data_IF_805502146806
#
_entry.id   IF_805502146806
#
_cell.length_a   1.000
_cell.length_b   1.000
_cell.length_c   1.000
_cell.angle_alpha   90.00
_cell.angle_beta   90.00
_cell.angle_gamma   90.00
#
_symmetry.space_group_name_H-M   'P 1'
#
loop_
_entity.id
_entity.type
_entity.pdbx_description
1 polymer ?
#
# COMPACT_ATOMS: atom_id res chain seq x y z
N UNK A 1 4.93 25.03 -44.33
CA UNK A 1 5.73 24.73 -43.34
C UNK A 1 7.04 24.90 -42.66
N UNK A 2 7.72 26.25 -42.39
CA UNK A 2 9.13 26.63 -42.73
C UNK A 2 9.59 25.57 -41.42
N UNK A 3 11.59 25.32 -42.52
CA UNK A 3 12.24 24.40 -41.69
C UNK A 3 12.37 24.46 -40.30
N UNK A 4 11.76 25.59 -39.95
CA UNK A 4 12.26 25.53 -38.26
C UNK A 4 11.85 24.85 -37.80
N UNK A 5 10.22 25.06 -38.05
CA UNK A 5 8.95 24.17 -37.41
C UNK A 5 9.05 22.71 -37.21
N UNK A 6 9.88 22.32 -38.54
CA UNK A 6 9.92 21.01 -38.70
C UNK A 6 11.16 20.56 -38.04
N UNK A 7 12.57 21.04 -37.67
CA UNK A 7 13.49 21.17 -36.92
C UNK A 7 12.78 20.96 -35.22
N UNK A 8 12.25 22.08 -34.97
CA UNK A 8 11.40 22.22 -33.58
C UNK A 8 10.27 20.87 -33.39
N UNK A 9 10.31 19.99 -34.35
CA UNK A 9 8.82 19.11 -34.15
C UNK A 9 10.07 18.07 -34.17
N UNK A 10 11.03 17.98 -34.95
CA UNK A 10 11.90 16.34 -34.95
C UNK A 10 12.99 16.98 -33.69
N UNK A 11 13.37 17.98 -32.93
CA UNK A 11 14.05 18.30 -31.71
C UNK A 11 13.12 17.24 -30.74
N UNK A 12 11.69 17.97 -30.49
CA UNK A 12 10.68 17.58 -29.68
C UNK A 12 10.33 15.83 -29.74
N UNK A 13 10.50 15.71 -30.67
CA UNK A 13 10.06 14.03 -31.20
C UNK A 13 11.54 13.21 -30.45
N UNK A 14 12.50 13.31 -30.74
CA UNK A 14 13.83 13.11 -30.06
C UNK A 14 14.39 13.08 -28.43
N UNK A 15 14.03 14.05 -28.16
CA UNK A 15 13.40 14.17 -27.03
C UNK A 15 12.38 13.73 -26.54
N UNK A 16 11.42 13.70 -26.75
CA UNK A 16 9.76 12.40 -26.18
C UNK A 16 10.31 10.98 -26.46
N UNK A 17 11.32 10.90 -27.23
CA UNK A 17 12.31 9.23 -26.86
C UNK A 17 13.54 9.46 -26.60
N UNK A 18 13.63 9.93 -25.51
CA UNK A 18 14.85 9.50 -24.96
C UNK A 18 14.69 9.70 -23.37
N UNK A 19 16.01 8.98 -22.74
CA UNK A 19 15.82 8.37 -21.45
C UNK A 19 15.63 9.81 -20.58
N UNK A 20 15.92 11.04 -21.32
CA UNK A 20 16.03 12.27 -20.71
C UNK A 20 14.85 12.96 -20.44
N UNK A 21 13.74 12.93 -21.33
CA UNK A 21 11.94 12.80 -20.87
C UNK A 21 12.02 12.00 -19.87
N UNK A 22 12.35 10.93 -19.76
CA UNK A 22 11.57 9.79 -18.59
C UNK A 22 12.02 10.78 -16.98
N UNK A 23 13.24 11.30 -17.00
CA UNK A 23 13.85 12.06 -15.79
C UNK A 23 12.92 13.44 -15.55
N UNK A 24 12.87 13.79 -16.60
CA UNK A 24 11.77 15.36 -16.77
C UNK A 24 10.39 15.36 -16.37
N UNK A 25 10.32 13.74 -16.39
CA UNK A 25 8.49 13.89 -16.38
C UNK A 25 8.48 13.36 -15.06
N UNK A 26 9.51 12.64 -14.39
CA UNK A 26 9.25 11.89 -12.51
C UNK A 26 9.84 13.70 -12.45
N UNK A 27 10.37 14.48 -12.72
CA UNK A 27 10.78 15.39 -11.94
C UNK A 27 9.98 16.50 -11.81
N UNK A 28 8.92 16.32 -12.96
CA UNK A 28 7.64 17.47 -13.00
C UNK A 28 6.57 16.59 -12.15
N UNK A 29 6.50 15.15 -11.92
CA UNK A 29 5.60 14.57 -11.16
C UNK A 29 6.38 14.60 -9.48
N UNK A 30 7.50 14.81 -9.52
CA UNK A 30 8.04 15.05 -7.96
C UNK A 30 7.49 16.80 -7.63
N UNK A 31 8.29 17.51 -8.44
CA UNK A 31 7.75 18.59 -8.18
C UNK A 31 6.22 19.00 -8.11
N UNK A 32 5.06 18.57 -8.65
CA UNK A 32 4.00 18.85 -8.31
C UNK A 32 3.35 18.15 -6.99
N UNK A 33 3.82 17.33 -6.25
CA UNK A 33 3.76 15.95 -5.52
C UNK A 33 4.49 17.43 -4.32
N UNK A 34 5.36 17.87 -4.06
CA UNK A 34 5.89 18.85 -3.30
C UNK A 34 5.17 20.18 -3.51
N UNK A 35 4.34 20.51 -4.46
CA UNK A 35 3.68 22.16 -4.36
C UNK A 35 2.14 21.16 -3.38
N UNK A 36 1.79 20.01 -4.00
CA UNK A 36 0.23 19.71 -2.66
C UNK A 36 0.94 19.58 -1.40
N UNK A 37 2.40 18.98 -0.82
CA UNK A 37 2.65 19.02 0.14
C UNK A 37 3.11 20.32 0.97
N UNK A 38 2.67 21.46 0.43
CA UNK A 38 3.01 23.07 1.04
C UNK A 38 1.61 23.11 1.82
N UNK A 39 0.43 22.53 1.46
CA UNK A 39 -0.88 22.53 2.07
C UNK A 39 -1.22 22.21 3.02
N UNK A 40 -1.78 22.49 4.14
CA UNK A 40 -2.05 21.45 5.60
C UNK A 40 -2.48 20.21 5.11
N UNK A 41 -2.10 19.84 6.27
CA UNK A 41 -2.21 17.98 5.94
C UNK A 41 -3.72 17.79 7.07
N UNK A 42 -3.41 16.50 7.27
CA UNK A 42 -4.74 15.56 8.06
C UNK A 42 -4.82 15.89 9.67
N UNK A 43 -5.76 17.06 10.15
CA UNK A 43 -5.43 17.08 11.31
C UNK A 43 -4.34 18.62 11.81
N UNK A 44 -4.05 19.63 11.00
CA UNK A 44 -3.41 20.79 11.52
C UNK A 44 -3.92 21.38 12.17
N UNK A 45 -3.43 21.81 13.30
CA UNK A 45 -3.85 22.51 14.20
C UNK A 45 -5.15 22.02 15.06
N UNK A 46 -5.74 20.68 14.80
CA UNK A 46 -6.82 20.34 15.24
C UNK A 46 -6.21 19.72 16.60
N UNK A 47 -6.08 20.30 17.55
CA UNK A 47 -6.51 19.74 19.26
C UNK A 47 -7.38 19.08 19.77
N UNK A 48 -7.31 17.98 20.52
CA UNK A 48 -6.18 17.18 21.16
C UNK A 48 -5.67 16.55 20.56
N UNK A 49 -6.47 15.42 19.24
CA UNK A 49 -5.96 14.36 18.58
C UNK A 49 -5.16 14.46 17.08
N UNK A 50 -5.36 15.58 16.82
CA UNK A 50 -5.12 16.13 15.52
C UNK A 50 -5.06 14.51 14.52
N UNK A 51 -4.98 14.28 13.32
CA UNK A 51 -5.12 13.66 12.06
C UNK A 51 -3.90 12.78 11.92
N UNK A 52 -3.94 12.49 10.69
CA UNK A 52 -3.27 10.78 10.28
C UNK A 52 -1.55 11.59 9.72
N UNK A 53 -1.65 12.79 10.16
CA UNK A 53 0.33 13.27 10.09
C UNK A 53 0.69 13.27 11.51
N UNK A 54 -0.09 13.21 12.35
CA UNK A 54 0.29 13.31 13.41
C UNK A 54 0.19 11.44 14.04
N UNK A 55 -0.78 10.96 13.78
CA UNK A 55 -0.52 9.06 13.36
C UNK A 55 0.67 8.83 13.41
N UNK A 56 1.31 8.53 12.22
CA UNK A 56 2.43 8.90 11.53
C UNK A 56 3.69 9.27 12.57
N UNK A 57 3.53 10.47 12.93
CA UNK A 57 4.37 11.10 13.65
C UNK A 57 4.55 10.43 15.31
N UNK A 58 3.63 10.33 15.39
CA UNK A 58 3.21 9.35 17.43
C UNK A 58 3.70 7.47 16.91
N UNK A 59 3.65 6.85 15.61
CA UNK A 59 4.16 5.97 15.61
C UNK A 59 5.53 5.94 15.42
N UNK A 60 6.45 6.94 14.74
CA UNK A 60 7.68 7.27 14.49
C UNK A 60 8.13 7.14 16.13
N UNK A 61 7.67 7.98 17.28
CA UNK A 61 8.22 8.36 18.56
C UNK A 61 7.94 6.94 19.63
N UNK A 62 6.70 6.23 19.27
CA UNK A 62 6.65 5.03 19.74
C UNK A 62 7.70 4.29 19.58
N UNK A 63 8.03 4.26 18.06
CA UNK A 63 8.77 3.08 17.68
C UNK A 63 10.22 3.46 18.06
N UNK A 64 10.98 4.77 18.03
CA UNK A 64 12.08 4.95 19.00
C UNK A 64 12.40 4.60 20.41
N UNK A 65 10.89 4.94 20.83
CA UNK A 65 11.51 5.09 22.81
C UNK A 65 10.64 3.57 23.80
N UNK A 66 10.46 2.77 22.66
CA UNK A 66 9.47 1.68 23.36
C UNK A 66 10.38 0.45 22.96
N UNK A 67 10.14 -0.75 23.63
CA UNK A 67 10.82 -1.82 23.27
C UNK A 67 10.04 -2.48 22.50
N UNK A 68 10.14 -3.05 21.17
CA UNK A 68 9.09 -3.73 20.16
C UNK A 68 7.90 -4.30 20.52
N UNK A 69 8.54 -5.10 21.52
CA UNK A 69 7.11 -6.10 22.18
C UNK A 69 6.15 -5.28 22.74
N UNK A 70 6.47 -3.45 22.84
CA UNK A 70 5.15 -2.75 23.42
C UNK A 70 4.68 -1.61 22.65
N UNK A 71 5.08 -1.58 21.10
CA UNK A 71 4.62 -1.10 20.09
C UNK A 71 2.74 -1.15 19.80
N UNK A 72 2.69 -2.36 20.23
CA UNK A 72 1.25 -2.85 20.20
C UNK A 72 0.11 -3.21 21.44
N UNK A 73 0.64 -2.92 22.50
CA UNK A 73 0.15 -3.10 23.77
C UNK A 73 0.08 -2.31 24.67
N UNK A 74 -1.12 -2.14 24.91
CA UNK A 74 -1.43 -0.44 26.19
C UNK A 74 -0.65 -0.83 27.01
N UNK A 75 0.72 -0.02 27.53
CA UNK A 75 0.95 0.20 28.58
C UNK A 75 1.12 1.51 29.25
N UNK A 76 1.66 1.91 30.17
CA UNK A 76 1.79 3.47 30.53
C UNK A 76 2.09 4.42 29.81
N UNK A 77 3.28 4.24 29.08
CA UNK A 77 3.91 5.00 27.90
C UNK A 77 3.10 4.47 26.63
N UNK A 78 2.46 3.92 26.32
CA UNK A 78 1.85 3.55 24.72
C UNK A 78 -0.11 3.58 25.23
N UNK A 79 -0.67 4.69 25.33
CA UNK A 79 -2.16 4.92 25.40
C UNK A 79 -2.35 4.61 23.82
N UNK A 80 -3.60 3.46 24.52
CA UNK A 80 -4.47 3.27 22.71
C UNK A 80 -5.59 4.20 22.43
N UNK A 81 -5.75 5.54 23.38
CA UNK A 81 -6.54 6.51 23.24
C UNK A 81 -6.03 7.87 22.08
N UNK A 82 -4.14 7.35 22.00
CA UNK A 82 -3.74 8.38 21.33
C UNK A 82 -3.13 7.47 20.25
N UNK A 83 -3.44 7.32 19.38
CA UNK A 83 -2.89 7.27 17.73
C UNK A 83 -2.03 5.72 18.15
N UNK A 84 -2.65 4.93 18.42
CA UNK A 84 -1.94 3.23 18.27
C UNK A 84 -1.81 2.84 17.36
N UNK A 85 -0.46 2.31 17.03
CA UNK A 85 -0.20 1.74 15.66
C UNK A 85 -0.91 0.47 15.16
N UNK A 86 -1.69 0.94 14.01
CA UNK A 86 -2.78 0.03 13.79
C UNK A 86 -2.30 -0.66 12.35
N UNK A 87 -1.18 -0.80 11.93
CA UNK A 87 -0.11 -1.47 10.97
C UNK A 87 0.42 -2.39 10.84
N UNK A 88 0.62 -3.42 10.11
CA UNK A 88 1.19 -4.87 10.48
C UNK A 88 2.84 -4.18 10.63
N UNK A 89 3.68 -5.11 11.27
CA UNK A 89 4.97 -4.68 11.74
C UNK A 89 5.85 -3.94 10.83
N UNK A 90 5.73 -4.34 9.39
CA UNK A 90 6.98 -4.03 8.58
C UNK A 90 6.37 -1.74 8.30
N UNK A 91 5.29 -1.62 8.56
CA UNK A 91 5.36 -0.30 9.24
C UNK A 91 5.61 0.10 10.31
N UNK A 92 5.71 -0.46 10.87
CA UNK A 92 6.40 -0.21 12.69
C UNK A 92 7.54 -0.25 12.09
N UNK A 93 8.56 -0.87 12.00
CA UNK A 93 9.60 -0.46 11.34
C UNK A 93 10.27 0.09 10.75
N UNK A 94 9.15 0.88 8.86
CA UNK A 94 9.76 1.85 8.29
C UNK A 94 9.52 3.02 9.23
N UNK A 95 8.44 2.97 10.25
CA UNK A 95 8.34 4.10 11.41
C UNK A 95 9.79 4.05 12.16
N UNK A 96 10.01 3.19 12.76
CA UNK A 96 11.60 3.29 13.26
C UNK A 96 12.62 3.65 12.39
N UNK A 97 12.70 3.55 11.23
CA UNK A 97 13.62 3.97 10.16
C UNK A 97 13.86 5.72 10.56
N UNK A 98 12.31 6.17 10.13
CA UNK A 98 12.34 7.40 10.19
C UNK A 98 11.77 8.09 11.10
N UNK A 99 11.69 7.11 12.44
CA UNK A 99 12.02 8.13 13.58
C UNK A 99 13.47 8.42 14.06
N UNK A 100 14.50 7.24 13.92
CA UNK A 100 15.87 7.50 14.39
C UNK A 100 16.49 8.73 13.57
N UNK A 101 16.03 8.86 11.81
CA UNK A 101 16.12 10.17 10.87
C UNK A 101 15.82 11.50 12.01
N UNK A 102 14.30 11.42 12.23
CA UNK A 102 13.76 12.61 12.98
C UNK A 102 14.16 12.85 14.10
N UNK A 103 14.71 11.90 15.15
CA UNK A 103 15.51 12.40 16.39
C UNK A 103 16.64 12.66 16.12
N UNK A 104 16.88 12.45 14.87
CA UNK A 104 18.33 12.89 14.27
C UNK A 104 18.61 14.67 14.23
N UNK A 105 17.60 14.37 13.27
CA UNK A 105 17.12 16.37 13.11
C UNK A 105 16.67 16.98 13.68
N UNK A 106 15.59 16.81 14.50
CA UNK A 106 14.68 17.45 15.57
C UNK A 106 14.49 16.41 16.51
N UNK A 107 15.75 16.46 17.52
CA UNK A 107 15.23 15.59 18.84
C UNK A 107 13.48 15.94 19.41
N UNK A 108 13.21 16.90 19.35
CA UNK A 108 12.05 17.91 19.98
C UNK A 108 10.67 17.17 19.55
N UNK A 109 10.98 16.95 18.26
CA UNK A 109 9.74 15.75 17.62
C UNK A 109 9.44 14.35 17.99
N UNK A 110 10.16 13.67 18.62
CA UNK A 110 10.43 12.52 19.19
C UNK A 110 10.47 12.08 20.57
N UNK A 111 9.91 13.12 21.32
CA UNK A 111 10.15 13.62 23.11
C UNK A 111 8.78 12.67 23.56
N UNK A 112 8.84 11.33 23.63
CA UNK A 112 7.92 10.13 24.39
C UNK A 112 7.31 11.62 25.24
N UNK A 113 5.75 11.66 25.27
CA UNK A 113 4.75 12.04 25.40
C UNK A 113 4.72 13.60 24.95
N UNK A 114 5.97 14.68 25.53
CA UNK A 114 6.16 15.95 25.03
C UNK A 114 6.06 15.82 23.87
N UNK A 115 6.36 15.34 22.85
CA UNK A 115 6.04 15.59 21.54
C UNK A 115 4.19 15.71 20.96
N UNK A 116 3.89 14.99 21.57
CA UNK A 116 2.68 14.65 21.60
C UNK A 116 1.88 16.13 20.59
N UNK A 117 1.09 16.25 19.30
CA UNK A 117 0.78 16.99 18.37
C UNK A 117 2.30 18.21 18.34
N UNK A 118 3.41 17.55 17.93
CA UNK A 118 4.20 18.79 17.42
C UNK A 118 4.32 19.35 15.99
N UNK A 119 4.09 20.41 15.85
CA UNK A 119 4.04 21.52 14.89
C UNK A 119 4.81 22.17 14.65
N UNK A 120 6.04 21.72 13.81
CA UNK A 120 6.54 22.53 13.85
C UNK A 120 7.37 22.31 12.03
N UNK A 121 7.51 23.65 11.41
CA UNK A 121 7.42 23.43 9.86
C UNK A 121 8.73 22.81 9.62
N UNK A 122 9.82 22.85 9.80
CA UNK A 122 10.60 22.25 9.38
C UNK A 122 10.66 20.37 9.61
N UNK A 123 9.88 19.86 10.59
CA UNK A 123 9.56 19.36 10.65
C UNK A 123 8.47 18.65 9.66
N UNK A 124 7.47 19.19 9.74
CA UNK A 124 6.72 18.97 8.24
C UNK A 124 7.33 18.69 7.16
N UNK A 125 8.69 19.59 6.34
CA UNK A 125 9.25 19.13 5.36
C UNK A 125 10.08 17.69 5.37
N UNK A 126 10.59 17.52 6.36
CA UNK A 126 11.08 16.24 6.82
C UNK A 126 9.87 15.26 6.37
N UNK A 127 8.68 15.11 7.18
CA UNK A 127 7.72 14.27 6.69
C UNK A 127 6.95 14.15 5.53
N UNK A 128 7.27 15.48 5.05
CA UNK A 128 6.89 15.17 3.21
C UNK A 128 7.65 14.93 2.80
N UNK A 129 8.87 14.72 3.07
CA UNK A 129 10.25 13.78 2.23
C UNK A 129 10.19 12.96 2.35
N UNK A 130 10.16 12.36 3.71
CA UNK A 130 10.16 11.03 3.25
C UNK A 130 8.88 10.26 3.02
N UNK A 131 7.87 10.77 2.85
CA UNK A 131 6.89 10.57 1.51
C UNK A 131 7.10 10.02 0.42
N UNK A 132 7.62 11.54 -0.03
CA UNK A 132 8.37 11.70 -1.29
C UNK A 132 9.68 10.55 -1.37
N UNK A 133 10.42 10.41 -0.54
CA UNK A 133 11.32 9.15 -0.82
C UNK A 133 10.81 7.97 -0.95
N UNK A 134 9.87 7.66 -0.09
CA UNK A 134 9.19 6.06 -0.84
C UNK A 134 8.67 6.11 -1.64
N UNK A 135 7.81 7.36 -2.07
CA UNK A 135 7.15 7.14 -3.49
C UNK A 135 8.33 6.82 -4.85
N UNK A 136 9.47 7.98 -4.71
CA UNK A 136 9.90 8.05 -5.70
C UNK A 136 10.96 6.34 -5.87
N UNK A 137 11.34 5.95 -4.45
CA UNK A 137 12.51 5.03 -4.32
C UNK A 137 11.64 3.76 -4.60
N UNK A 138 10.22 3.22 -3.97
CA UNK A 138 9.10 2.30 -4.38
C UNK A 138 8.57 2.25 -5.78
N UNK A 139 7.36 3.35 -5.59
CA UNK A 139 6.84 3.39 -6.33
C UNK A 139 7.04 3.64 -7.69
N UNK A 140 7.36 5.09 -8.48
CA UNK A 140 8.40 5.39 -9.25
C UNK A 140 9.05 4.62 -9.94
N UNK A 141 9.81 4.11 -9.41
CA UNK A 141 11.04 2.86 -9.89
C UNK A 141 9.84 1.32 -10.53
N UNK A 142 9.05 0.81 -9.50
CA UNK A 142 8.00 0.24 -9.87
C UNK A 142 7.26 -0.21 -11.06
N UNK A 143 6.46 1.14 -11.28
CA UNK A 143 6.28 1.67 -12.04
C UNK A 143 6.51 1.28 -13.00
N UNK A 144 7.39 1.99 -13.34
CA UNK A 144 8.40 2.48 -14.53
C UNK A 144 9.13 0.64 -15.19
N UNK A 145 9.17 -0.01 -14.12
CA UNK A 145 9.78 -1.76 -14.74
C UNK A 145 8.28 -2.57 -15.35
N UNK A 146 7.31 -1.89 -14.41
CA UNK A 146 6.14 -2.73 -15.11
C UNK A 146 5.50 -2.25 -16.26
N UNK A 147 5.42 -1.09 -16.47
CA UNK A 147 5.30 -0.50 -18.08
C UNK A 147 6.44 -1.01 -18.69
N UNK A 148 7.49 -1.20 -19.09
CA UNK A 148 8.33 -1.60 -19.61
C UNK A 148 7.73 -2.70 -20.49
N UNK A 149 6.92 -3.50 -19.38
CA UNK A 149 6.50 -4.95 -19.68
C UNK A 149 5.40 -4.76 -20.12
N UNK A 150 4.39 -4.04 -19.81
CA UNK A 150 3.01 -3.84 -20.75
C UNK A 150 3.10 -3.46 -21.95
N UNK A 151 3.65 -2.30 -21.77
CA UNK A 151 3.48 -1.42 -22.69
C UNK A 151 4.11 -1.16 -23.90
N UNK A 152 4.94 -2.50 -24.35
CA UNK A 152 6.19 -2.73 -24.96
C UNK A 152 5.31 -2.85 -26.72
N UNK A 153 4.23 -2.68 -26.86
CA UNK A 153 3.64 -2.95 -27.86
C UNK A 153 3.10 -1.14 -28.93
N UNK A 154 3.56 -0.75 -27.64
CA UNK A 154 3.04 0.93 -27.99
C UNK A 154 4.33 1.73 -28.26
N UNK A 155 4.63 2.65 -28.64
CA UNK A 155 5.69 3.57 -29.29
C UNK A 155 6.08 4.55 -27.89
N UNK A 156 7.50 4.62 -27.79
CA UNK A 156 8.06 5.06 -26.93
C UNK A 156 7.32 6.42 -26.48
N UNK A 157 6.94 7.32 -26.90
CA UNK A 157 5.92 8.79 -26.75
C UNK A 157 4.63 8.26 -26.21
N UNK A 158 3.81 7.02 -26.53
CA UNK A 158 2.59 6.86 -25.82
C UNK A 158 3.39 6.31 -24.85
N UNK A 159 3.95 5.39 -24.32
CA UNK A 159 4.53 5.10 -23.53
C UNK A 159 4.92 6.00 -22.23
N UNK A 160 5.61 7.39 -22.59
CA UNK A 160 5.72 7.92 -21.32
C UNK A 160 4.60 8.28 -21.15
N UNK A 161 3.95 8.88 -22.06
CA UNK A 161 2.61 10.11 -21.88
C UNK A 161 1.57 8.51 -20.59
N UNK A 162 1.74 7.70 -20.94
CA UNK A 162 0.85 6.57 -20.11
C UNK A 162 1.81 6.68 -18.28
N UNK A 163 2.87 6.55 -18.56
CA UNK A 163 4.05 6.59 -17.27
C UNK A 163 3.63 8.37 -16.65
N UNK A 164 3.39 9.24 -17.30
CA UNK A 164 3.24 10.92 -16.33
C UNK A 164 1.66 10.63 -16.22
N UNK A 165 0.68 9.57 -17.00
CA UNK A 165 -0.50 10.14 -16.52
C UNK A 165 -0.90 9.62 -15.24
N UNK A 166 -0.32 8.39 -15.05
CA UNK A 166 -0.44 7.43 -13.74
C UNK A 166 0.86 7.99 -12.61
N UNK A 167 1.60 8.61 -13.01
CA UNK A 167 2.32 9.37 -11.99
C UNK A 167 1.43 10.64 -11.28
N UNK A 168 0.72 11.34 -12.43
CA UNK A 168 -0.02 11.95 -11.87
C UNK A 168 -1.77 12.03 -11.63
N UNK A 169 -2.03 10.44 -11.57
CA UNK A 169 -2.97 10.28 -10.58
C UNK A 169 -3.47 11.06 -9.76
N UNK A 170 -4.84 12.18 -9.67
CA UNK A 170 -4.72 12.91 -8.86
C UNK A 170 -5.01 12.51 -7.17
N UNK A 171 -5.85 10.92 -7.15
CA UNK A 171 -6.32 10.67 -5.67
C UNK A 171 -4.98 9.79 -4.90
N UNK A 172 -3.85 9.12 -5.74
CA UNK A 172 -2.81 9.07 -5.08
C UNK A 172 -2.20 10.58 -4.47
N UNK A 173 -2.08 11.19 -5.73
CA UNK A 173 -0.84 12.62 -5.12
C UNK A 173 -1.63 12.96 -3.71
N UNK A 174 -3.34 13.65 -3.97
CA UNK A 174 -3.85 14.31 -2.74
C UNK A 174 -4.24 13.33 -1.64
N UNK A 175 -3.80 12.24 -1.52
CA UNK A 175 -4.05 11.37 -0.49
C UNK A 175 -2.79 11.24 0.39
N UNK A 176 -1.56 10.69 -0.49
CA UNK A 176 -0.55 10.66 -0.14
C UNK A 176 0.34 12.28 0.05
N UNK A 177 0.67 12.64 -0.49
CA UNK A 177 1.20 14.26 -0.03
C UNK A 177 0.21 14.88 0.09
N UNK A 178 -0.65 15.30 0.41
CA UNK A 178 -1.15 16.49 1.09
C UNK A 178 -2.39 15.80 2.15
N UNK A 179 -2.99 14.71 2.08
CA UNK A 179 -3.99 14.40 3.49
C UNK A 179 -2.93 13.85 4.19
N UNK A 180 -1.44 12.84 4.03
CA UNK A 180 -0.41 12.79 4.31
C UNK A 180 -0.69 10.88 4.76
N UNK A 181 0.17 10.06 3.90
CA UNK A 181 -0.27 8.88 3.72
C UNK A 181 0.84 8.43 2.73
N UNK A 182 1.24 7.01 3.60
CA UNK A 182 2.19 6.14 2.50
C UNK A 182 1.66 5.32 1.54
N UNK A 183 0.58 5.23 1.46
CA UNK A 183 -0.59 4.48 0.05
C UNK A 183 0.49 3.78 -1.46
N UNK A 184 1.54 5.28 -1.93
CA UNK A 184 2.22 4.64 -3.03
C UNK A 184 3.23 3.73 -2.71
N UNK A 185 3.71 3.66 -1.31
CA UNK A 185 4.34 2.74 -1.04
C UNK A 185 4.46 0.74 -0.74
N UNK A 186 2.95 0.89 -0.71
CA UNK A 186 2.18 -0.13 -0.84
C UNK A 186 1.93 -0.87 -2.10
N UNK A 187 1.44 0.42 -3.34
CA UNK A 187 1.27 -0.02 -4.51
C UNK A 187 2.59 -0.39 -5.20
N UNK A 188 3.44 0.03 -4.37
CA UNK A 188 5.03 0.06 -5.24
C UNK A 188 5.57 -1.24 -5.20
N UNK A 189 5.13 -1.67 -3.90
CA UNK A 189 5.85 -3.34 -3.30
C UNK A 189 4.80 -4.11 -4.53
N UNK A 190 3.82 -3.92 -4.34
CA UNK A 190 2.97 -4.39 -4.89
C UNK A 190 2.93 -4.65 -6.81
N UNK A 191 3.30 -3.41 -7.37
CA UNK A 191 4.39 -3.19 -8.95
C UNK A 191 5.00 -4.11 -8.81
N UNK A 192 6.48 -4.01 -8.03
CA UNK A 192 7.37 -4.78 -8.00
C UNK A 192 6.93 -6.50 -7.92
N UNK A 193 6.24 -6.81 -6.83
CA UNK A 193 5.95 -8.18 -6.69
C UNK A 193 5.39 -8.73 -8.48
N UNK A 194 4.56 -7.58 -8.76
CA UNK A 194 3.87 -8.23 -9.99
C UNK A 194 4.86 -8.02 -11.19
N UNK A 195 6.01 -7.11 -11.38
CA UNK A 195 6.75 -7.50 -12.40
C UNK A 195 7.89 -8.81 -12.10
N UNK A 196 8.45 -9.40 -10.68
CA UNK A 196 8.90 -10.40 -10.69
C UNK A 196 7.76 -11.51 -11.33
N UNK A 197 6.82 -11.63 -10.91
CA UNK A 197 5.80 -12.47 -11.01
C UNK A 197 6.12 -12.58 -12.69
N UNK A 198 5.52 -11.74 -13.43
CA UNK A 198 5.44 -11.68 -15.13
C UNK A 198 7.29 -11.99 -15.38
N UNK A 199 8.53 -11.91 -14.75
CA UNK A 199 9.42 -12.49 -14.85
C UNK A 199 9.70 -13.73 -14.65
N UNK A 200 8.56 -14.58 -14.36
CA UNK A 200 8.94 -15.70 -13.69
C UNK A 200 9.63 -15.88 -12.37
N UNK A 201 10.04 -14.88 -11.73
CA UNK A 201 10.55 -14.88 -10.61
C UNK A 201 9.63 -15.10 -9.46
N UNK A 202 8.52 -15.76 -9.83
CA UNK A 202 7.23 -16.25 -8.48
C UNK A 202 7.86 -16.10 -6.97
N UNK A 203 9.27 -16.58 -6.68
CA UNK A 203 9.52 -16.91 -5.11
C UNK A 203 9.84 -15.06 -4.58
N UNK A 204 10.27 -13.84 -5.38
CA UNK A 204 10.82 -13.07 -5.57
C UNK A 204 9.56 -12.44 -5.25
N UNK A 205 8.39 -12.19 -6.20
CA UNK A 205 7.08 -11.78 -6.60
C UNK A 205 6.28 -12.25 -4.83
N UNK A 206 6.63 -13.22 -4.65
CA UNK A 206 5.66 -13.61 -3.48
C UNK A 206 6.52 -12.95 -1.90
N UNK A 207 7.41 -13.04 -1.81
CA UNK A 207 8.31 -12.30 -0.83
C UNK A 207 8.31 -10.75 -1.02
N UNK A 208 8.75 -10.30 -1.43
CA UNK A 208 7.77 -8.69 -1.93
C UNK A 208 6.27 -8.66 -1.51
N UNK A 209 5.24 -9.58 -2.26
CA UNK A 209 3.96 -9.06 -1.76
C UNK A 209 3.55 -9.49 -0.56
N UNK A 210 4.59 -10.58 0.09
CA UNK A 210 4.38 -10.48 1.65
C UNK A 210 4.44 -9.19 2.26
N UNK A 211 5.74 -8.63 1.99
CA UNK A 211 6.42 -7.40 2.45
C UNK A 211 5.22 -6.21 2.14
N UNK A 212 4.46 -6.18 0.82
CA UNK A 212 3.81 -5.42 1.14
C UNK A 212 2.51 -5.12 1.68
N UNK A 213 1.75 -6.86 2.52
CA UNK A 213 0.96 -6.77 3.14
C UNK A 213 1.08 -6.27 4.20
N UNK A 214 2.49 -6.66 4.41
CA UNK A 214 3.03 -6.25 6.21
C UNK A 214 3.27 -5.07 6.57
N UNK A 215 3.76 -4.19 5.33
CA UNK A 215 3.53 -2.84 5.47
C UNK A 215 1.80 -2.75 5.33
N UNK A 216 1.08 -2.76 4.85
CA UNK A 216 -0.29 -2.30 4.95
C UNK A 216 -1.30 -3.19 4.74
N UNK A 217 -2.15 -4.01 5.74
CA UNK A 217 -3.09 -5.02 5.40
C UNK A 217 -4.39 -4.92 4.45
N UNK A 218 -4.56 -3.87 3.91
CA UNK A 218 -5.18 -3.76 2.44
C UNK A 218 -4.63 -3.93 1.51
N UNK A 219 -3.54 -4.52 1.35
CA UNK A 219 -3.03 -5.16 0.69
C UNK A 219 -3.60 -6.34 0.32
N UNK A 220 -4.46 -7.07 1.25
CA UNK A 220 -4.80 -8.39 1.07
C UNK A 220 -5.90 -8.77 -0.15
N UNK A 221 -6.22 -7.29 -0.69
CA UNK A 221 -7.18 -6.95 -1.51
C UNK A 221 -6.66 -7.97 -2.91
N UNK A 222 -5.85 -7.88 -2.97
CA UNK A 222 -4.72 -8.22 -3.85
C UNK A 222 -4.54 -9.91 -3.84
N UNK A 223 -4.22 -10.28 -2.44
CA UNK A 223 -4.29 -11.47 -1.94
C UNK A 223 -4.37 -13.26 -2.87
N UNK A 224 -6.11 -13.08 -3.13
CA UNK A 224 -6.37 -14.32 -3.80
C UNK A 224 -6.01 -13.97 -5.17
N UNK A 225 -5.36 -12.42 -5.69
CA UNK A 225 -4.70 -12.58 -7.13
C UNK A 225 -3.55 -13.25 -7.59
N UNK A 226 -2.88 -12.64 -6.08
CA UNK A 226 -1.30 -13.41 -6.14
C UNK A 226 -1.77 -15.08 -6.43
N UNK A 227 -2.00 -15.65 -5.03
CA UNK A 227 -2.23 -16.69 -4.52
C UNK A 227 -2.34 -17.58 -6.18
N UNK A 228 -3.90 -17.06 -6.54
CA UNK A 228 -4.40 -18.05 -7.83
C UNK A 228 -3.30 -17.15 -9.22
N UNK A 229 -2.61 -16.53 -9.07
CA UNK A 229 -1.41 -16.79 -10.17
C UNK A 229 -0.20 -17.58 -9.91
N UNK A 230 0.24 -17.12 -8.95
CA UNK A 230 1.52 -18.04 -8.42
C UNK A 230 1.06 -19.73 -8.36
N UNK A 231 0.47 -20.29 -7.75
CA UNK A 231 -0.29 -21.22 -7.96
C UNK A 231 -0.50 -22.44 -9.35
N UNK A 232 -1.87 -21.30 -10.05
CA UNK A 232 -1.45 -21.76 -11.24
C UNK A 232 -0.03 -21.84 -12.34
N UNK A 233 0.92 -20.84 -12.21
CA UNK A 233 2.16 -20.77 -12.93
C UNK A 233 2.69 -21.78 -12.74
N UNK A 234 2.79 -22.06 -11.36
CA UNK A 234 3.31 -23.43 -10.99
C UNK A 234 2.72 -24.36 -11.60
N UNK A 235 1.41 -24.93 -11.11
CA UNK A 235 0.78 -25.70 -11.41
C UNK A 235 0.37 -26.67 -12.63
N UNK A 236 0.88 -25.30 -14.06
CA UNK A 236 0.97 -25.49 -15.58
C UNK A 236 2.28 -26.03 -15.66
N UNK A 237 3.41 -26.26 -15.65
CA UNK A 237 4.14 -26.75 -15.64
C UNK A 237 4.56 -27.88 -14.48
N UNK A 238 4.40 -29.38 -15.04
CA UNK A 238 3.55 -30.39 -14.20
C UNK A 238 5.51 -31.19 -14.00
N UNK A 239 6.34 -30.49 -14.30
CA UNK A 239 7.93 -30.90 -13.75
C UNK A 239 7.80 -30.73 -12.14
N UNK A 240 9.03 -31.44 -11.77
CA UNK A 240 9.77 -31.50 -10.30
C UNK A 240 10.21 -30.35 -9.97
N UNK A 241 10.47 -29.48 -10.74
CA UNK A 241 10.92 -28.18 -10.35
C UNK A 241 9.74 -27.23 -10.11
N UNK A 242 8.84 -27.12 -10.48
CA UNK A 242 7.98 -26.29 -10.25
C UNK A 242 6.77 -27.08 -9.45
N UNK A 243 7.16 -28.24 -8.46
CA UNK A 243 6.56 -28.49 -7.61
C UNK A 243 7.62 -28.55 -5.91
N UNK A 244 8.62 -28.34 -6.55
CA UNK A 244 9.66 -27.78 -5.51
C UNK A 244 9.29 -26.64 -5.52
N UNK A 245 9.36 -25.34 -6.20
CA UNK A 245 9.43 -24.37 -6.05
C UNK A 245 8.12 -23.70 -5.44
N UNK A 246 6.99 -24.24 -5.52
CA UNK A 246 5.94 -23.78 -4.95
C UNK A 246 6.06 -24.41 -3.21
N UNK A 247 7.19 -25.23 -2.91
CA UNK A 247 7.07 -25.39 -1.69
C UNK A 247 7.94 -24.88 -0.87
N UNK A 248 9.16 -23.93 -2.20
CA UNK A 248 9.91 -22.65 -1.97
C UNK A 248 8.99 -21.36 -1.43
N UNK A 249 8.25 -20.97 -2.44
CA UNK A 249 7.25 -19.77 -2.41
C UNK A 249 6.29 -19.86 -0.98
N UNK A 250 5.92 -20.74 -0.43
CA UNK A 250 5.12 -20.86 0.26
C UNK A 250 6.24 -20.93 1.70
N UNK A 251 7.39 -21.37 1.74
CA UNK A 251 8.61 -21.37 2.57
C UNK A 251 8.80 -19.64 2.53
N UNK A 252 9.10 -19.16 1.92
CA UNK A 252 9.68 -18.20 1.78
C UNK A 252 8.73 -17.01 1.67
N UNK A 253 7.05 -16.92 1.54
CA UNK A 253 6.16 -16.26 2.15
C UNK A 253 6.30 -16.29 3.75
N UNK A 254 6.10 -17.88 4.24
CA UNK A 254 5.90 -18.24 5.67
C UNK A 254 7.23 -16.82 6.24
N UNK A 255 8.45 -17.88 5.71
CA UNK A 255 9.52 -17.41 6.89
C UNK A 255 9.75 -15.68 6.84
N UNK A 256 9.13 -15.05 5.73
CA UNK A 256 9.50 -13.47 5.86
C UNK A 256 8.51 -12.70 6.42
N UNK A 257 6.96 -13.61 7.33
CA UNK A 257 6.06 -12.99 8.16
C UNK A 257 6.54 -13.54 9.34
N UNK A 258 7.34 -14.63 9.57
CA UNK A 258 7.81 -14.94 10.86
C UNK A 258 8.67 -13.90 11.19
N UNK A 259 10.12 -13.66 10.39
CA UNK A 259 10.50 -12.73 10.18
C UNK A 259 10.53 -11.38 11.15
N UNK A 260 9.54 -10.94 10.34
CA UNK A 260 9.13 -9.35 10.45
C UNK A 260 8.20 -9.40 11.69
N UNK A 261 7.60 -10.63 12.48
CA UNK A 261 6.95 -11.13 13.28
C UNK A 261 7.36 -11.32 14.50
N UNK A 262 8.41 -11.91 14.79
CA UNK A 262 9.56 -12.58 15.75
C UNK A 262 9.19 -11.95 16.87
N UNK A 263 9.42 -10.16 17.45
CA UNK A 263 9.08 -9.83 18.37
C UNK A 263 8.16 -10.49 19.36
N UNK A 264 6.54 -10.65 18.78
CA UNK A 264 5.64 -10.51 18.92
C UNK A 264 4.67 -11.86 19.06
N UNK A 265 5.37 -13.06 17.94
CA UNK A 265 4.95 -14.53 18.05
C UNK A 265 5.93 -15.41 19.26
N UNK A 266 6.40 -14.63 20.23
CA UNK A 266 6.97 -15.01 21.38
C UNK A 266 6.08 -15.52 22.18
N UNK A 267 4.75 -14.95 22.34
CA UNK A 267 3.79 -15.22 23.46
C UNK A 267 2.59 -14.47 23.08
N UNK A 268 1.78 -15.92 23.30
CA UNK A 268 0.70 -15.52 22.35
C UNK A 268 -0.14 -14.04 23.05
N UNK A 269 -0.08 -13.37 24.01
CA UNK A 269 -0.93 -12.23 24.55
C UNK A 269 -0.12 -11.03 23.50
N UNK A 270 1.33 -11.58 22.91
CA UNK A 270 1.46 -10.17 22.47
C UNK A 270 1.19 -10.60 20.91
N UNK A 271 1.12 -11.68 20.51
CA UNK A 271 0.33 -12.02 19.23
C UNK A 271 -0.79 -11.63 19.35
N UNK A 272 -1.73 -11.98 20.27
CA UNK A 272 -3.06 -11.50 20.15
C UNK A 272 -3.01 -10.05 19.69
N UNK A 273 -2.80 -8.83 20.56
CA UNK A 273 -2.85 -8.02 20.70
C UNK A 273 -2.21 -7.13 19.52
N UNK A 274 -1.07 -7.62 18.60
CA UNK A 274 -0.83 -7.11 17.04
C UNK A 274 -1.91 -7.61 16.06
N UNK A 275 -2.52 -8.66 16.07
CA UNK A 275 -3.70 -9.25 15.55
C UNK A 275 -5.20 -8.38 15.49
N UNK A 276 -5.30 -7.97 17.01
CA UNK A 276 -6.25 -7.21 17.45
C UNK A 276 -5.86 -5.62 17.07
N UNK A 277 -4.61 -5.04 16.61
CA UNK A 277 -4.31 -4.05 16.31
C UNK A 277 -4.37 -3.71 14.62
N UNK A 278 -3.98 -4.98 13.91
CA UNK A 278 -4.01 -4.75 12.43
C UNK A 278 -5.55 -5.51 11.55
N UNK A 279 -6.23 -5.58 12.64
CA UNK A 279 -7.91 -6.27 12.50
C UNK A 279 -8.37 -5.94 13.85
N UNK A 280 -9.43 -4.77 13.45
CA UNK A 280 -10.06 -4.51 14.51
C UNK A 280 -11.62 -5.35 14.24
N UNK A 281 -12.05 -6.57 14.83
CA UNK A 281 -13.06 -6.87 14.47
C UNK A 281 -14.49 -6.46 15.03
N UNK A 282 -14.39 -5.57 15.83
CA UNK A 282 -15.56 -5.11 16.41
C UNK A 282 -16.69 -3.29 16.16
N UNK A 283 -15.26 -3.47 14.78
CA UNK A 283 -16.05 -2.16 13.71
C UNK A 283 -17.15 -2.37 13.20
N UNK A 284 -18.22 -1.53 13.31
CA UNK A 284 -19.60 -2.20 12.49
C UNK A 284 -19.47 -1.85 11.12
N UNK A 285 -20.68 -2.78 10.13
CA UNK A 285 -20.55 -2.58 8.39
C UNK A 285 -20.42 -1.48 7.85
N UNK A 286 -21.23 -0.40 8.38
CA UNK A 286 -21.56 1.11 7.85
C UNK A 286 -21.04 2.15 8.73
N UNK A 287 -20.52 2.00 9.81
CA UNK A 287 -20.02 3.07 10.75
C UNK A 287 -19.28 4.27 10.14
N UNK A 288 -18.42 3.73 8.67
CA UNK A 288 -17.99 4.90 8.07
C UNK A 288 -19.09 4.96 6.39
N UNK A 289 -19.23 6.25 6.28
CA UNK A 289 -19.76 6.29 5.01
C UNK A 289 -19.32 6.08 3.65
N UNK A 290 -19.02 4.96 3.34
CA UNK A 290 -18.25 4.72 2.13
C UNK A 290 -19.03 4.54 0.84
N UNK A 291 -18.58 4.80 -0.14
CA UNK A 291 -19.44 4.28 -1.50
C UNK A 291 -19.14 2.99 -1.94
N UNK A 292 -19.76 1.74 -0.79
CA UNK A 292 -19.45 0.66 -1.27
C UNK A 292 -21.52 0.00 -0.79
N UNK A 293 -21.61 -0.96 -1.37
CA UNK A 293 -22.60 -1.98 -1.63
C UNK A 293 -23.85 -1.98 -0.12
N UNK A 294 -22.70 -1.87 1.21
CA UNK A 294 -23.33 -2.01 1.98
C UNK A 294 -24.19 -0.27 2.57
N UNK A 295 -23.45 0.73 2.12
CA UNK A 295 -23.81 1.94 2.75
C UNK A 295 -25.07 2.59 1.77
N UNK A 296 -25.22 1.88 0.30
CA UNK A 296 -26.20 2.34 -0.51
C UNK A 296 -27.90 1.65 -0.13
N UNK A 297 -27.47 0.40 -0.22
CA UNK A 297 -28.55 -0.57 -0.18
C UNK A 297 -29.10 -0.35 1.18
N UNK A 298 -28.03 0.32 2.53
CA UNK A 298 -28.72 0.55 3.81
C UNK A 298 -29.84 1.53 3.65
N UNK A 299 -29.78 2.38 2.64
CA UNK A 299 -30.88 3.38 2.29
C UNK A 299 -32.22 2.86 2.10
N UNK A 300 -32.34 1.80 1.20
CA UNK A 300 -33.31 0.85 1.06
C UNK A 300 -33.65 -0.31 2.20
N UNK A 301 -32.84 -0.65 2.52
CA UNK A 301 -32.85 -2.08 3.52
C UNK A 301 -31.88 -1.57 4.74
N UNK A 302 -32.69 -1.84 5.93
CA UNK A 302 -32.45 -1.28 6.81
C UNK A 302 -31.88 -2.57 7.63
N UNK A 303 -30.07 -3.33 7.11
CA UNK A 303 -29.96 -4.46 7.29
C UNK A 303 -30.13 -5.14 8.83
N UNK A 304 -29.74 -3.78 10.15
CA UNK A 304 -29.82 -4.17 11.18
C UNK A 304 -30.98 -4.30 11.71
N UNK A 305 -32.11 -4.23 10.97
CA UNK A 305 -33.33 -4.87 11.56
C UNK A 305 -33.49 -6.65 11.23
N UNK A 306 -32.80 -7.15 10.06
CA UNK A 306 -32.66 -8.10 10.00
C UNK A 306 -31.82 -8.82 10.33
N UNK A 307 -30.84 -8.61 10.45
CA UNK A 307 -29.70 -9.55 10.84
C UNK A 307 -28.73 -8.70 12.15
N UNK A 308 -27.71 -9.57 12.27
CA UNK A 308 -26.99 -9.09 13.57
C UNK A 308 -25.62 -8.72 12.97
N UNK A 309 -25.12 -8.02 13.40
CA UNK A 309 -23.91 -7.73 12.88
C UNK A 309 -22.77 -8.88 12.62
N UNK A 310 -22.83 -10.11 13.29
CA UNK A 310 -21.77 -11.28 12.94
C UNK A 310 -22.29 -11.79 11.69
N UNK A 311 -23.47 -12.09 11.56
CA UNK A 311 -24.17 -12.63 10.53
C UNK A 311 -23.76 -11.42 8.88
N UNK A 312 -23.86 -10.49 9.58
CA UNK A 312 -23.38 -9.40 8.30
C UNK A 312 -22.40 -9.41 8.04
N UNK A 313 -21.68 -9.79 8.96
CA UNK A 313 -19.75 -9.95 8.85
C UNK A 313 -19.69 -11.63 7.92
N UNK A 314 -20.56 -12.39 8.43
CA UNK A 314 -19.90 -13.69 7.65
C UNK A 314 -20.83 -13.41 6.24
N UNK A 315 -21.80 -13.02 5.96
CA UNK A 315 -22.30 -12.63 4.24
C UNK A 315 -21.51 -12.18 3.55
N UNK A 316 -20.81 -10.44 4.28
CA UNK A 316 -20.04 -9.65 3.50
C UNK A 316 -18.69 -10.34 2.66
N UNK A 317 -18.27 -11.30 3.92
CA UNK A 317 -17.10 -12.48 3.88
C UNK A 317 -17.51 -13.28 2.41
N UNK A 318 -18.48 -14.16 2.80
CA UNK A 318 -19.29 -14.86 1.49
C UNK A 318 -19.42 -14.02 0.11
N UNK A 319 -20.44 -13.18 -0.26
CA UNK A 319 -20.33 -12.47 -1.16
C UNK A 319 -18.74 -12.18 -1.82
N UNK A 320 -18.06 -11.75 -0.90
CA UNK A 320 -16.82 -11.01 -1.45
C UNK A 320 -15.32 -12.39 -1.69
N UNK A 321 -15.92 -13.77 -1.50
CA UNK A 321 -15.15 -14.70 -1.76
C UNK A 321 -16.12 -14.98 -2.84
N UNK A 322 -17.24 -15.49 -3.05
CA UNK A 322 -18.22 -15.79 -4.05
C UNK A 322 -18.01 -14.87 -5.61
N UNK A 323 -17.85 -13.90 -5.02
CA UNK A 323 -17.34 -12.76 -6.60
C UNK A 323 -16.13 -12.78 -7.15
N UNK A 324 -14.96 -13.50 -6.77
CA UNK A 324 -14.05 -12.97 -6.52
C UNK A 324 -13.60 -14.70 -7.67
N UNK A 325 -14.06 -15.42 -7.52
CA UNK A 325 -14.19 -17.01 -7.46
C UNK A 325 -13.96 -17.01 -9.15
N UNK A 326 -14.80 -16.34 -9.91
CA UNK A 326 -14.98 -16.71 -11.41
C UNK A 326 -12.89 -15.73 -11.74
N UNK A 327 -12.50 -14.64 -11.18
CA UNK A 327 -11.60 -14.05 -11.48
C UNK A 327 -10.14 -15.13 -11.11
N UNK A 328 -10.45 -15.90 -9.99
CA UNK A 328 -9.78 -16.59 -9.77
C UNK A 328 -9.78 -18.48 -10.69
N UNK A 329 -10.24 -19.12 -10.54
CA UNK A 329 -10.54 -19.93 -11.68
C UNK A 329 -10.00 -19.57 -13.26
N UNK A 330 -10.51 -17.79 -13.61
CA UNK A 330 -9.92 -17.84 -15.11
C UNK A 330 -8.24 -17.68 -14.90
N UNK A 331 -7.45 -17.15 -13.38
CA UNK A 331 -6.17 -16.54 -13.72
C UNK A 331 -5.72 -18.08 -12.95
N UNK A 332 -6.31 -18.95 -12.60
CA UNK A 332 -5.58 -20.26 -11.80
C UNK A 332 -5.29 -21.24 -13.61
N UNK A 333 -6.78 -21.22 -14.36
CA UNK A 333 -6.37 -22.19 -15.39
C UNK A 333 -5.56 -21.07 -16.96
N UNK A 334 -5.45 -20.16 -16.59
CA UNK A 334 -5.01 -19.24 -17.85
C UNK A 334 -3.47 -18.00 -17.09
N UNK A 335 -2.21 -18.57 -16.62
CA UNK A 335 -1.61 -17.64 -15.19
C UNK A 335 -0.85 -16.92 -16.37
N UNK A 336 -1.57 -16.28 -17.54
CA UNK A 336 -1.19 -14.99 -18.25
C UNK A 336 -1.24 -13.74 -17.61
N UNK A 337 -0.02 -12.46 -17.64
CA UNK A 337 0.10 -11.41 -17.12
C UNK A 337 -1.49 -10.25 -17.80
N UNK A 338 -2.00 -10.53 -18.82
CA UNK A 338 -2.97 -10.28 -19.19
C UNK A 338 -4.43 -10.04 -18.39
N UNK A 339 -4.60 -11.46 -17.69
CA UNK A 339 -5.78 -11.95 -17.28
C UNK A 339 -5.25 -11.43 -15.82
N UNK A 340 -4.34 -11.34 -14.75
CA UNK A 340 -3.62 -10.92 -13.52
C UNK A 340 -4.19 -9.59 -13.46
N UNK A 341 -3.84 -8.92 -14.38
CA UNK A 341 -4.38 -7.30 -14.71
C UNK A 341 -6.07 -7.34 -14.20
N UNK A 342 -7.33 -8.12 -14.68
CA UNK A 342 -8.30 -8.15 -14.52
C UNK A 342 -8.73 -8.55 -13.38
N UNK A 343 -8.19 -10.11 -12.90
CA UNK A 343 -7.86 -10.47 -11.55
C UNK A 343 -8.49 -9.37 -10.89
N UNK A 344 -6.55 -8.98 -10.61
CA UNK A 344 -6.33 -7.77 -9.77
C UNK A 344 -7.63 -6.66 -9.20
N UNK A 345 -7.89 -6.58 -10.50
CA UNK A 345 -9.25 -5.19 -10.37
C UNK A 345 -10.41 -5.95 -9.90
N UNK A 346 -10.94 -6.79 -10.67
CA UNK A 346 -12.17 -7.85 -9.99
C UNK A 346 -12.30 -8.20 -8.74
N UNK A 347 -11.13 -8.41 -8.07
CA UNK A 347 -11.06 -9.07 -6.69
C UNK A 347 -10.63 -8.06 -5.67
N UNK A 348 -9.61 -6.84 -6.14
CA UNK A 348 -9.96 -5.72 -5.01
C UNK A 348 -11.35 -4.76 -5.04
N UNK A 349 -11.94 -5.03 -6.40
CA UNK A 349 -13.75 -3.99 -6.50
C UNK A 349 -14.24 -4.91 -5.79
N UNK A 350 -14.29 -6.29 -5.99
CA UNK A 350 -15.08 -7.33 -5.15
C UNK A 350 -14.80 -7.00 -3.22
N UNK A 351 -13.78 -6.78 -2.71
CA UNK A 351 -13.43 -6.48 -1.54
C UNK A 351 -13.87 -5.10 -1.14
N UNK A 352 -13.74 -4.24 -1.98
CA UNK A 352 -13.82 -3.06 -1.92
C UNK A 352 -15.78 -2.51 -1.60
N UNK A 353 -16.47 -3.36 -2.76
CA UNK A 353 -17.76 -3.36 -2.53
C UNK A 353 -18.55 -3.98 -0.74
N UNK A 354 -17.94 -5.11 -1.38
CA UNK A 354 -18.71 -6.66 0.11
C UNK A 354 -18.42 -6.37 1.11
N UNK A 355 -16.63 -5.88 1.37
CA UNK A 355 -15.97 -6.01 2.64
C UNK A 355 -16.51 -4.53 3.22
N UNK A 356 -16.86 -4.36 4.15
CA UNK A 356 -17.01 -2.78 4.96
C UNK A 356 -15.71 -3.15 6.01
N UNK A 357 -15.06 -1.97 5.86
CA UNK A 357 -13.35 -1.74 6.37
C UNK A 357 -13.29 -2.54 8.00
N UNK A 358 -12.34 -3.32 8.07
CA UNK A 358 -12.09 -3.94 9.34
C UNK A 358 -11.42 -2.80 10.45
#
# INVERSE_FOLDING_TARGET
MSDSILNLINTLRQYLDSKTCLLTISLICIFFRILVGLGPYSGYKQSPKYGDYEAQRHWMELTVNLNPKEWYVQTLDNSFDYWRIDYPPLSAYVSLIFGYISQYLDPQSMILFYSRGYEDYNHKIFMRMSVIACDVLVFFTSLYKVYQIEMQKYGFTTRNALFFVALMCPPLILIDHGHFQYNCFLHGLTLWAIYFCCKGQVLVGGIIFTLGINFKQMGLYYALSFFSFILGYLSFDSGFKSRVLIIFVGFGVILTTVILWIPWITNGYLLQQLIEAIFPINRGLYQLKVANFWCFSNIFIKWNNYFNQQTLVYISIFLTLILSLPSMFVILNRPKFKYMRFCLFNISMSFFFFVSCT
#
